data_IF_258195217909
#
_entry.id   IF_258195217909
#
_cell.length_a   1.000
_cell.length_b   1.000
_cell.length_c   1.000
_cell.angle_alpha   90.00
_cell.angle_beta   90.00
_cell.angle_gamma   90.00
#
_symmetry.space_group_name_H-M   'P 1'
#
loop_
_entity.id
_entity.type
_entity.pdbx_description
1 polymer ?
#
# COMPACT_ATOMS: atom_id res chain seq x y z
N UNK A 1 -29.56 17.88 0.70
CA UNK A 1 -30.87 16.94 0.18
C UNK A 1 -31.78 16.94 -1.37
N UNK A 2 -31.88 17.81 -1.96
CA UNK A 2 -32.00 17.29 -3.45
C UNK A 2 -31.34 16.85 -4.18
N UNK A 3 -30.30 17.37 -4.26
CA UNK A 3 -28.63 16.69 -5.03
C UNK A 3 -28.78 15.20 -4.71
N UNK A 4 -28.94 14.50 -2.81
CA UNK A 4 -28.17 13.65 -2.72
C UNK A 4 -29.77 12.41 -2.17
N UNK A 5 -30.84 12.74 -1.70
CA UNK A 5 -32.02 12.49 -1.50
C UNK A 5 -31.68 11.64 0.11
N UNK A 6 -32.39 10.97 0.42
CA UNK A 6 -32.35 10.44 2.05
C UNK A 6 -31.68 8.73 1.43
N UNK A 7 -30.84 8.33 2.64
CA UNK A 7 -30.55 6.92 3.08
C UNK A 7 -31.46 6.24 2.77
N UNK A 8 -31.78 5.24 2.36
CA UNK A 8 -32.54 3.65 1.98
C UNK A 8 -32.70 3.51 3.63
N UNK A 9 -34.01 3.29 3.51
CA UNK A 9 -34.50 2.42 5.05
C UNK A 9 -33.70 1.01 5.61
N UNK A 10 -33.91 0.49 4.58
CA UNK A 10 -32.72 -1.13 5.02
C UNK A 10 -31.45 -0.56 5.24
N UNK A 11 -31.01 0.12 4.74
CA UNK A 11 -29.48 0.80 4.89
C UNK A 11 -29.28 1.25 6.47
N UNK A 12 -30.19 1.94 6.75
CA UNK A 12 -30.38 2.61 7.74
C UNK A 12 -30.41 1.61 8.96
N UNK A 13 -31.48 0.70 8.86
CA UNK A 13 -31.59 -0.67 9.68
C UNK A 13 -29.84 -1.16 9.72
N UNK A 14 -29.00 -1.63 8.45
CA UNK A 14 -28.23 -2.58 8.39
C UNK A 14 -26.99 -1.41 9.22
N UNK A 15 -27.17 -0.18 9.11
CA UNK A 15 -25.99 0.69 9.61
C UNK A 15 -26.26 0.48 11.50
N UNK A 16 -27.60 0.57 11.64
CA UNK A 16 -27.71 0.21 13.35
C UNK A 16 -27.26 -1.39 13.99
N UNK A 17 -27.22 -2.33 12.67
CA UNK A 17 -26.48 -3.07 13.06
C UNK A 17 -25.35 -3.48 13.33
N UNK A 18 -24.54 -3.04 12.32
CA UNK A 18 -23.63 -2.61 12.06
C UNK A 18 -22.79 -2.08 13.67
N UNK A 19 -23.23 -1.37 13.74
CA UNK A 19 -22.95 -0.20 15.19
C UNK A 19 -22.89 -0.78 16.94
N UNK A 20 -24.56 -1.47 16.63
CA UNK A 20 -24.82 -1.92 17.67
C UNK A 20 -24.69 -3.75 17.94
N UNK A 21 -24.54 -4.67 17.08
CA UNK A 21 -23.99 -5.39 17.13
C UNK A 21 -22.43 -6.12 17.27
N UNK A 22 -22.10 -7.40 17.06
CA UNK A 22 -20.85 -8.00 17.54
C UNK A 22 -19.94 -7.47 17.01
N UNK A 23 -18.68 -6.97 17.68
CA UNK A 23 -17.36 -6.51 16.85
C UNK A 23 -15.92 -7.46 17.05
N UNK A 24 -16.25 -8.66 17.41
CA UNK A 24 -15.53 -9.77 17.12
C UNK A 24 -14.92 -9.86 15.05
N UNK A 25 -15.39 -9.73 14.83
CA UNK A 25 -15.40 -9.87 12.93
C UNK A 25 -14.58 -8.71 12.89
N UNK A 26 -14.60 -7.48 13.06
CA UNK A 26 -14.29 -6.51 12.94
C UNK A 26 -12.37 -6.84 13.50
N UNK A 27 -12.49 -6.95 14.89
CA UNK A 27 -11.34 -7.11 16.23
C UNK A 27 -10.67 -8.39 15.25
N UNK A 28 -11.46 -8.92 14.65
CA UNK A 28 -9.96 -10.21 14.24
C UNK A 28 -9.62 -9.55 12.49
N UNK A 29 -10.40 -8.96 11.88
CA UNK A 29 -9.83 -8.20 10.66
C UNK A 29 -8.75 -7.52 10.38
N UNK A 30 -9.03 -6.29 12.09
CA UNK A 30 -7.95 -5.77 12.35
C UNK A 30 -6.95 -5.91 13.01
N UNK A 31 -7.00 -7.58 13.45
CA UNK A 31 -5.87 -8.01 13.86
C UNK A 31 -4.78 -8.63 12.71
N UNK A 32 -5.32 -8.88 11.48
CA UNK A 32 -4.69 -9.68 10.49
C UNK A 32 -4.28 -8.43 9.44
N UNK A 33 -5.47 -7.06 9.15
CA UNK A 33 -4.71 -6.07 8.63
C UNK A 33 -3.32 -5.29 9.05
N UNK A 34 -3.29 -5.45 10.55
CA UNK A 34 -1.73 -5.02 11.00
C UNK A 34 -0.80 -5.95 11.08
N UNK A 35 -1.13 -7.18 11.19
CA UNK A 35 -0.04 -8.07 10.41
C UNK A 35 0.28 -7.90 9.36
N UNK A 36 -0.60 -7.26 8.20
CA UNK A 36 -0.24 -7.67 7.02
C UNK A 36 1.15 -6.17 6.76
N UNK A 37 0.06 -5.28 7.34
CA UNK A 37 0.88 -3.91 7.59
C UNK A 37 2.19 -3.82 8.02
N UNK A 38 2.23 -4.95 9.13
CA UNK A 38 4.13 -4.81 9.55
C UNK A 38 4.88 -5.73 8.32
N UNK A 39 4.03 -6.76 8.16
CA UNK A 39 5.17 -7.34 7.33
C UNK A 39 5.29 -6.63 5.75
N UNK A 40 4.50 -5.93 5.47
CA UNK A 40 4.49 -5.14 4.13
C UNK A 40 5.90 -3.54 4.43
N UNK A 41 5.56 -3.33 5.51
CA UNK A 41 6.22 -1.78 6.21
C UNK A 41 7.98 -2.62 6.34
N UNK A 42 8.01 -3.63 6.57
CA UNK A 42 9.30 -4.19 7.70
C UNK A 42 9.98 -4.49 6.19
N UNK A 43 9.45 -5.54 5.13
CA UNK A 43 9.90 -5.72 3.95
C UNK A 43 10.41 -5.07 3.24
N UNK A 44 9.66 -3.36 2.85
CA UNK A 44 9.89 -2.51 2.28
C UNK A 44 11.47 -1.23 2.39
N UNK A 45 11.38 -1.50 4.41
CA UNK A 45 12.02 -1.07 4.28
C UNK A 45 13.57 -1.83 4.53
N UNK A 46 13.65 -2.97 4.44
CA UNK A 46 15.22 -4.06 4.14
C UNK A 46 15.38 -3.96 2.50
N UNK A 47 14.57 -2.90 1.57
CA UNK A 47 14.90 -2.98 0.45
C UNK A 47 15.70 -1.36 0.03
N UNK A 48 16.98 -1.50 -0.58
CA UNK A 48 18.15 0.01 -1.39
C UNK A 48 17.04 0.83 -1.46
N UNK A 49 17.12 1.96 -1.07
CA UNK A 49 16.73 3.06 -1.60
C UNK A 49 15.26 2.92 -1.17
N UNK A 50 14.44 2.60 -0.57
CA UNK A 50 13.07 2.50 0.11
C UNK A 50 12.97 2.66 1.82
N UNK A 51 12.19 3.81 1.96
CA UNK A 51 12.29 4.15 3.17
C UNK A 51 10.50 4.33 3.35
N UNK A 52 10.11 3.00 4.63
CA UNK A 52 8.38 3.45 4.79
C UNK A 52 7.97 3.59 6.27
N UNK A 53 7.08 4.53 6.52
CA UNK A 53 6.74 5.26 7.99
C UNK A 53 5.52 3.82 8.04
N UNK A 54 5.14 3.69 9.73
CA UNK A 54 4.39 2.58 10.59
C UNK A 54 3.43 3.68 10.01
N UNK A 55 1.88 2.83 8.83
CA UNK A 55 0.61 3.89 8.76
C UNK A 55 -0.03 3.80 9.75
N UNK A 56 -0.76 4.58 10.53
CA UNK A 56 -1.69 4.50 11.85
C UNK A 56 -3.08 3.91 11.28
N UNK A 57 -3.72 3.99 10.36
CA UNK A 57 -5.12 3.51 9.52
C UNK A 57 -4.99 3.01 7.91
N UNK A 58 -5.53 3.05 7.56
CA UNK A 58 -5.96 2.71 5.80
C UNK A 58 -5.32 1.38 5.80
N UNK A 59 -5.65 0.88 4.86
CA UNK A 59 -4.83 -0.56 4.11
C UNK A 59 -3.64 -0.31 3.20
N UNK A 60 -3.17 1.18 2.97
CA UNK A 60 -1.72 1.60 1.85
C UNK A 60 -0.67 1.84 3.03
N UNK A 61 0.19 1.40 2.02
CA UNK A 61 1.66 2.12 2.32
C UNK A 61 1.89 3.37 1.38
N UNK A 62 3.06 4.20 1.74
CA UNK A 62 3.28 5.55 0.75
C UNK A 62 4.89 5.96 0.67
N UNK A 63 5.87 4.27 0.81
CA UNK A 63 7.24 4.33 1.05
C UNK A 63 8.08 5.82 0.02
N UNK A 64 9.03 6.16 0.53
CA UNK A 64 9.61 7.57 -0.14
C UNK A 64 10.70 6.40 -1.05
N UNK A 65 10.51 6.50 -2.18
CA UNK A 65 11.95 6.07 -3.10
C UNK A 65 12.72 6.51 -3.60
N UNK A 66 13.13 7.85 -3.49
CA UNK A 66 14.03 8.81 -3.71
C UNK A 66 15.38 8.70 -4.01
N UNK A 67 15.62 7.63 -2.94
CA UNK A 67 16.77 7.44 -2.70
C UNK A 67 17.03 5.96 -3.41
N UNK A 68 16.25 5.48 -4.58
CA UNK A 68 16.44 4.71 -5.66
C UNK A 68 17.23 5.32 -6.73
N UNK A 69 17.34 6.67 -6.68
CA UNK A 69 17.85 7.75 -7.80
C UNK A 69 16.99 7.52 -9.38
N UNK A 70 15.99 6.55 -9.00
CA UNK A 70 14.72 6.07 -10.27
C UNK A 70 13.17 7.19 -9.71
N UNK A 71 13.15 8.05 -10.96
CA UNK A 71 11.39 8.95 -10.59
C UNK A 71 10.70 7.85 -10.78
N UNK A 72 9.97 8.29 -9.42
CA UNK A 72 8.39 7.22 -8.91
C UNK A 72 7.75 7.27 -10.06
N UNK A 73 7.33 7.61 -10.84
CA UNK A 73 6.41 7.08 -12.12
C UNK A 73 7.26 5.92 -12.97
N UNK A 74 8.67 5.97 -13.29
CA UNK A 74 9.22 4.83 -14.13
C UNK A 74 9.46 3.93 -13.00
N UNK A 75 9.99 3.85 -11.94
CA UNK A 75 9.97 2.79 -10.66
C UNK A 75 8.51 2.31 -11.01
N UNK A 76 7.59 2.82 -10.84
CA UNK A 76 6.33 2.00 -10.91
C UNK A 76 5.84 1.14 -12.11
N UNK A 77 6.32 1.76 -13.03
CA UNK A 77 6.35 0.82 -14.26
C UNK A 77 7.05 -0.27 -14.60
N UNK A 78 8.25 0.21 -13.95
CA UNK A 78 9.79 -0.91 -14.18
C UNK A 78 9.22 -1.90 -13.06
N UNK A 79 8.58 -1.58 -11.78
CA UNK A 79 7.58 -2.69 -11.20
C UNK A 79 6.59 -3.59 -11.27
N UNK A 80 6.14 -3.15 -12.59
CA UNK A 80 4.95 -3.33 -12.90
C UNK A 80 5.11 -4.41 -14.17
N UNK A 81 5.96 -3.87 -14.87
CA UNK A 81 6.85 -4.37 -16.34
C UNK A 81 7.72 -5.55 -16.00
N UNK A 82 8.62 -5.31 -15.22
CA UNK A 82 9.57 -5.97 -15.14
C UNK A 82 9.89 -7.01 -13.82
N UNK A 83 8.92 -6.96 -12.68
CA UNK A 83 8.84 -7.71 -11.40
C UNK A 83 7.29 -8.29 -11.15
N UNK A 84 6.01 -7.52 -12.18
CA UNK A 84 4.84 -8.16 -11.79
C UNK A 84 4.01 -7.76 -10.51
N UNK A 85 4.77 -6.64 -10.38
CA UNK A 85 3.82 -6.14 -9.03
C UNK A 85 3.51 -4.55 -9.36
N UNK A 86 2.03 -4.23 -9.30
CA UNK A 86 1.67 -3.22 -9.29
C UNK A 86 1.55 -2.13 -7.75
N UNK A 87 2.01 -1.00 -8.62
CA UNK A 87 1.84 0.09 -7.51
C UNK A 87 1.32 1.30 -8.29
N UNK A 88 1.51 2.58 -7.28
CA UNK A 88 0.58 3.81 -8.30
C UNK A 88 2.15 4.36 -7.85
N UNK A 89 2.43 5.28 -8.66
CA UNK A 89 3.54 6.70 -8.39
C UNK A 89 2.68 7.86 -7.53
N UNK A 90 2.95 8.55 -6.73
CA UNK A 90 2.84 9.26 -5.48
C UNK A 90 2.05 10.05 -6.42
N UNK A 91 2.75 10.55 -7.52
CA UNK A 91 2.48 11.61 -8.68
C UNK A 91 0.62 11.70 -9.00
N UNK A 92 0.23 10.59 -8.65
CA UNK A 92 -1.26 10.41 -8.92
C UNK A 92 -2.12 10.85 -8.12
N UNK A 93 -1.17 11.43 -6.68
CA UNK A 93 -2.20 12.05 -5.55
C UNK A 93 -1.61 13.64 -5.54
N UNK A 94 -1.40 14.28 -6.47
CA UNK A 94 -0.36 16.00 -6.03
C UNK A 94 0.85 15.51 -6.00
N UNK A 95 1.46 17.02 -6.26
CA UNK A 95 3.05 17.22 -6.83
C UNK A 95 3.68 16.86 -5.53
N UNK A 96 2.98 17.14 -3.88
CA UNK A 96 3.73 16.74 -2.81
C UNK A 96 4.45 14.92 -2.67
N UNK A 97 3.46 14.02 -3.84
CA UNK A 97 3.57 12.64 -4.01
C UNK A 97 4.80 12.13 -4.98
N UNK A 98 5.95 13.60 -5.04
CA UNK A 98 6.60 13.08 -6.07
C UNK A 98 7.69 12.07 -5.15
N UNK A 99 8.54 11.11 -5.45
CA UNK A 99 9.39 10.29 -5.09
C UNK A 99 9.26 9.58 -4.04
N UNK A 100 7.51 9.30 -4.37
CA UNK A 100 6.56 8.42 -3.50
C UNK A 100 6.13 7.59 -4.50
N UNK A 101 5.78 5.80 -4.08
CA UNK A 101 4.73 5.12 -4.18
C UNK A 101 3.98 4.49 -3.07
N UNK A 102 2.72 4.10 -3.90
CA UNK A 102 1.67 3.68 -3.08
C UNK A 102 1.47 2.49 -3.31
N UNK A 103 1.51 1.20 -2.35
CA UNK A 103 1.03 -0.23 -2.29
C UNK A 103 0.01 -0.10 -1.48
N UNK A 104 -0.86 -1.13 -1.72
CA UNK A 104 -1.91 -1.88 -0.71
C UNK A 104 -1.69 -3.10 -0.24
N UNK A 105 -1.79 -3.12 1.29
CA UNK A 105 -2.04 -4.66 1.72
C UNK A 105 -2.88 -5.15 2.11
N UNK A 106 -3.91 -4.85 1.50
CA UNK A 106 -5.25 -5.61 1.38
C UNK A 106 -5.58 -6.34 0.16
N UNK A 107 -3.98 -7.50 0.62
CA UNK A 107 -4.23 -8.86 0.01
C UNK A 107 -3.69 -9.89 1.04
N UNK A 108 -3.49 -11.15 0.49
CA UNK A 108 -2.39 -12.18 1.37
C UNK A 108 -1.42 -12.18 1.63
N UNK A 109 -0.85 -12.98 2.81
CA UNK A 109 0.60 -12.40 3.33
C UNK A 109 1.54 -13.03 2.32
N UNK A 110 1.23 -14.17 1.92
CA UNK A 110 1.89 -14.99 1.14
C UNK A 110 2.37 -14.11 -0.07
N UNK A 111 1.21 -13.44 -0.65
CA UNK A 111 0.93 -12.60 -2.45
C UNK A 111 2.45 -11.00 -1.35
N UNK A 112 2.51 -10.76 -0.57
CA UNK A 112 2.98 -9.35 -0.04
C UNK A 112 4.41 -9.98 0.33
N UNK A 113 5.04 -10.95 0.59
CA UNK A 113 5.71 -11.55 0.78
C UNK A 113 6.45 -11.66 -0.81
N UNK A 114 5.89 -12.70 -1.65
CA UNK A 114 6.29 -12.30 -3.08
C UNK A 114 6.50 -11.01 -3.95
N UNK A 115 5.56 -10.52 -3.42
CA UNK A 115 5.57 -8.92 -3.98
C UNK A 115 7.19 -8.74 -3.53
N UNK A 116 7.24 -8.45 -2.39
CA UNK A 116 8.29 -7.96 -1.50
C UNK A 116 10.15 -8.33 -2.27
N UNK A 117 9.94 -9.92 -2.29
CA UNK A 117 10.99 -10.70 -2.85
C UNK A 117 11.04 -10.16 -4.34
N UNK A 118 10.41 -10.21 -5.46
CA UNK A 118 10.07 -9.39 -7.10
C UNK A 118 10.81 -7.84 -6.87
N UNK A 119 10.82 -7.07 -5.57
CA UNK A 119 10.85 -6.21 -5.99
C UNK A 119 12.51 -5.86 -4.93
N UNK A 120 13.08 -6.51 -4.20
CA UNK A 120 14.19 -7.31 -3.92
C UNK A 120 15.01 -7.37 -5.03
N UNK A 121 14.65 -8.46 -5.95
CA UNK A 121 15.32 -9.16 -7.07
C UNK A 121 15.64 -8.24 -7.87
N UNK A 122 14.61 -7.10 -8.01
CA UNK A 122 14.81 -6.13 -9.42
C UNK A 122 15.39 -4.92 -8.43
N UNK A 123 15.55 -4.59 -7.66
CA UNK A 123 16.39 -3.46 -6.86
C UNK A 123 18.17 -3.59 -7.11
N UNK A 124 18.39 -4.82 -7.44
CA UNK A 124 19.84 -5.10 -7.63
C UNK A 124 20.44 -4.33 -9.11
N UNK A 125 19.22 -4.16 -9.91
CA UNK A 125 19.71 -3.10 -11.09
C UNK A 125 19.90 -1.44 -10.63
N UNK A 126 18.93 -0.76 -9.69
CA UNK A 126 19.38 0.38 -9.51
C UNK A 126 20.70 0.45 -8.65
N UNK A 127 21.04 -0.36 -7.27
CA UNK A 127 21.86 -0.41 -6.49
C UNK A 127 22.90 -0.54 -7.66
N UNK A 128 22.86 -1.38 -8.51
CA UNK A 128 24.12 -1.01 -9.25
C UNK A 128 24.43 -0.03 -10.04
N UNK A 129 23.34 0.39 -10.57
CA UNK A 129 23.84 1.69 -11.25
C UNK A 129 24.00 3.26 -10.59
N UNK A 130 23.80 3.20 -9.11
CA UNK A 130 24.31 4.16 -8.11
C UNK A 130 25.55 4.20 -8.09
N UNK A 131 26.35 3.75 -8.46
CA UNK A 131 27.91 3.57 -8.03
C UNK A 131 28.54 4.18 -9.62
N UNK A 132 28.49 5.13 -9.54
CA UNK A 132 29.17 5.88 -10.80
C UNK A 132 28.88 7.76 -10.55
#
# INVERSE_FOLDING_TARGET
VNSNSCTASFTQRAGLAALQGPQDAVTAMVAEFRRRRDAIVKGLNEIPGFSCTVPAGAFYVFPNVKNTGVPSRELANMLLNDAGVACLSGTAFGSYGDGYLRFSYANSLENIQEALNRIRTLSERWATAGVR
#
